data_IF_301311627007
#
_entry.id   IF_301311627007
#
_cell.length_a   1.000
_cell.length_b   1.000
_cell.length_c   1.000
_cell.angle_alpha   90.00
_cell.angle_beta   90.00
_cell.angle_gamma   90.00
#
_symmetry.space_group_name_H-M   'P 1'
#
loop_
_entity.id
_entity.type
_entity.pdbx_description
1 polymer ?
#
# COMPACT_ATOMS: atom_id res chain seq x y z
N UNK A 1 16.57 9.63 -15.13
CA UNK A 1 15.07 10.35 -15.03
C UNK A 1 14.85 11.73 -15.65
N UNK A 2 15.17 12.92 -14.99
CA UNK A 2 14.82 13.91 -15.67
C UNK A 2 15.37 14.30 -17.01
N UNK A 3 16.35 13.79 -16.79
CA UNK A 3 17.66 14.25 -18.09
C UNK A 3 16.99 13.41 -19.50
N UNK A 4 16.02 12.30 -18.88
CA UNK A 4 15.24 11.65 -20.02
C UNK A 4 14.18 11.73 -20.29
N UNK A 5 13.38 12.96 -19.21
CA UNK A 5 12.04 13.59 -19.67
C UNK A 5 11.21 13.01 -19.07
N UNK A 6 11.44 12.31 -17.89
CA UNK A 6 10.24 11.11 -16.64
C UNK A 6 9.53 12.21 -16.14
N UNK A 7 8.46 12.12 -16.22
CA UNK A 7 7.78 13.09 -15.56
C UNK A 7 7.58 11.99 -13.91
N UNK A 8 7.58 12.82 -12.90
CA UNK A 8 8.10 11.96 -11.57
C UNK A 8 6.71 12.08 -10.36
N UNK A 9 5.92 11.11 -9.75
CA UNK A 9 4.70 11.28 -9.27
C UNK A 9 4.54 10.42 -8.35
N UNK A 10 4.98 10.86 -6.75
CA UNK A 10 3.83 9.79 -5.57
C UNK A 10 2.70 10.42 -5.12
N UNK A 11 1.86 8.81 -4.89
CA UNK A 11 0.62 8.48 -4.82
C UNK A 11 0.59 8.18 -3.17
N UNK A 12 -0.21 8.93 -2.20
CA UNK A 12 -0.11 8.43 -1.09
C UNK A 12 -1.63 8.88 -0.44
N UNK A 13 -2.34 7.75 0.57
CA UNK A 13 -3.27 8.00 0.97
C UNK A 13 -3.24 9.03 2.36
N UNK A 14 -2.57 9.20 2.58
CA UNK A 14 -2.43 10.10 4.02
C UNK A 14 -1.70 11.48 3.90
N UNK A 15 -1.74 12.36 4.49
CA UNK A 15 -1.36 13.62 4.82
C UNK A 15 0.20 14.01 3.88
N UNK A 16 0.57 15.03 3.41
CA UNK A 16 1.90 14.96 2.92
C UNK A 16 2.96 15.52 3.66
N UNK A 17 2.50 15.74 5.12
CA UNK A 17 3.25 16.17 6.08
C UNK A 17 4.04 14.98 6.86
N UNK A 18 3.55 13.89 7.01
CA UNK A 18 3.40 12.52 7.72
C UNK A 18 5.34 12.20 7.41
N UNK A 19 6.06 12.15 7.68
CA UNK A 19 7.21 11.52 7.83
C UNK A 19 7.77 12.61 6.66
N UNK A 20 7.64 13.49 7.03
CA UNK A 20 8.50 15.03 6.34
C UNK A 20 8.38 14.63 4.90
N UNK A 21 7.17 13.94 4.42
CA UNK A 21 7.55 13.87 2.79
C UNK A 21 7.32 15.40 1.80
N UNK A 22 6.87 15.82 2.57
CA UNK A 22 6.84 17.41 1.98
C UNK A 22 7.54 17.75 1.47
N UNK A 23 8.44 18.17 2.34
CA UNK A 23 10.21 18.38 2.05
C UNK A 23 11.20 18.02 1.82
N UNK A 24 10.96 16.28 1.93
CA UNK A 24 11.76 15.04 0.99
C UNK A 24 11.68 15.18 -0.37
N UNK A 25 10.72 15.16 -0.63
CA UNK A 25 10.07 14.98 -2.29
C UNK A 25 10.71 16.43 -2.96
N UNK A 26 10.39 17.36 -2.45
CA UNK A 26 10.92 18.56 -2.75
C UNK A 26 12.44 18.29 -3.21
N UNK A 27 13.28 18.08 -2.48
CA UNK A 27 14.82 17.84 -1.86
C UNK A 27 14.76 16.55 -3.11
N UNK A 28 13.93 15.77 -3.47
CA UNK A 28 14.42 14.62 -4.53
C UNK A 28 13.94 14.70 -5.71
N UNK A 29 13.61 15.91 -5.68
CA UNK A 29 12.97 16.89 -7.24
C UNK A 29 11.51 16.06 -8.18
N UNK A 30 10.74 15.26 -7.15
CA UNK A 30 9.52 14.64 -7.74
C UNK A 30 9.35 16.27 -8.13
N UNK A 31 7.77 15.72 -9.46
CA UNK A 31 7.04 16.94 -9.95
C UNK A 31 5.74 17.13 -9.32
N UNK A 32 5.14 15.82 -8.96
CA UNK A 32 3.93 15.64 -7.91
C UNK A 32 4.08 15.27 -6.56
N UNK A 33 2.65 15.05 -6.15
CA UNK A 33 2.96 14.50 -4.96
C UNK A 33 1.25 14.58 -4.61
N UNK A 34 0.52 13.50 -4.37
CA UNK A 34 -0.69 13.15 -4.67
C UNK A 34 -0.91 12.36 -3.33
N UNK A 35 -1.24 13.17 -2.50
CA UNK A 35 -1.29 13.00 -1.14
C UNK A 35 -3.11 12.65 -0.52
N UNK A 36 -3.37 12.79 0.64
CA UNK A 36 -4.36 12.41 1.25
C UNK A 36 -5.89 13.87 0.53
N UNK A 37 -5.20 14.89 -0.23
CA UNK A 37 -6.17 16.10 -0.56
C UNK A 37 -6.92 15.97 -1.70
N UNK A 38 -6.16 14.24 -2.68
CA UNK A 38 -6.42 14.28 -3.96
C UNK A 38 -7.87 12.84 -3.84
N UNK A 39 -7.66 12.93 -2.76
CA UNK A 39 -8.84 12.05 -2.86
C UNK A 39 -10.30 11.85 -1.89
N UNK A 40 -11.08 10.90 -2.06
CA UNK A 40 -12.20 10.71 -0.98
C UNK A 40 -11.98 10.24 0.18
N UNK A 41 -11.99 11.16 1.11
CA UNK A 41 -11.19 10.38 2.56
C UNK A 41 -12.54 10.57 3.75
N UNK A 42 -13.33 9.92 2.85
CA UNK A 42 -14.78 9.55 3.30
C UNK A 42 -14.62 8.53 4.50
N UNK A 43 -15.52 7.91 5.97
CA UNK A 43 -15.27 7.40 6.79
C UNK A 43 -15.33 5.93 6.39
N UNK A 44 -15.85 5.30 5.77
CA UNK A 44 -16.02 4.30 5.53
C UNK A 44 -14.71 3.58 4.16
N UNK A 45 -13.99 4.52 3.46
CA UNK A 45 -12.88 3.80 3.12
C UNK A 45 -11.57 4.70 3.58
N UNK A 46 -11.96 4.85 4.52
CA UNK A 46 -10.82 5.22 5.46
C UNK A 46 -10.03 4.48 6.89
N UNK A 47 -9.42 4.24 7.24
CA UNK A 47 -8.50 3.23 7.88
C UNK A 47 -7.29 3.92 8.88
N UNK A 48 -7.58 3.87 10.24
CA UNK A 48 -6.19 3.84 10.89
C UNK A 48 -5.16 4.99 10.52
N UNK A 49 -4.51 5.25 9.36
CA UNK A 49 -3.42 5.92 8.98
C UNK A 49 -4.40 6.41 7.83
N UNK A 50 -5.60 6.28 7.07
CA UNK A 50 -5.69 7.27 5.99
C UNK A 50 -6.66 5.89 5.06
N UNK A 51 -6.37 6.13 3.65
CA UNK A 51 -7.30 6.05 2.59
C UNK A 51 -6.84 4.11 2.74
N UNK A 52 -8.11 2.89 2.63
CA UNK A 52 -7.85 1.94 1.93
C UNK A 52 -7.48 1.69 0.98
N UNK A 53 -6.65 0.57 0.63
CA UNK A 53 -5.71 -0.13 -0.64
C UNK A 53 -6.42 -0.11 -1.68
N UNK A 54 -7.67 -0.64 -1.78
CA UNK A 54 -8.85 -0.29 -3.02
C UNK A 54 -9.56 0.51 -3.42
N UNK A 55 -9.80 1.57 -2.83
CA UNK A 55 -10.26 3.00 -3.32
C UNK A 55 -8.95 3.54 -3.41
N UNK A 56 -7.87 3.03 -2.70
CA UNK A 56 -6.73 4.50 -3.19
C UNK A 56 -6.31 4.29 -4.77
N UNK A 57 -5.91 2.77 -5.06
CA UNK A 57 -5.65 2.69 -6.37
C UNK A 57 -6.81 2.87 -7.37
N UNK A 58 -7.72 2.60 -7.32
CA UNK A 58 -9.14 2.63 -7.96
C UNK A 58 -8.94 4.86 -8.36
N UNK A 59 -9.18 5.52 -7.31
CA UNK A 59 -8.63 6.70 -7.82
C UNK A 59 -7.50 7.38 -7.89
N UNK A 60 -6.69 6.65 -7.94
CA UNK A 60 -5.29 6.69 -8.49
C UNK A 60 -5.03 6.77 -9.89
N UNK A 61 -5.80 5.35 -10.34
CA UNK A 61 -5.81 4.89 -11.90
C UNK A 61 -6.33 6.61 -13.06
N UNK A 62 -7.38 7.23 -12.73
CA UNK A 62 -7.69 8.16 -13.54
C UNK A 62 -6.54 9.54 -13.69
N UNK A 63 -5.80 9.25 -12.18
CA UNK A 63 -4.45 10.06 -12.29
C UNK A 63 -3.45 9.66 -13.35
N UNK A 64 -2.89 8.75 -13.02
CA UNK A 64 -1.44 7.77 -13.73
C UNK A 64 -1.75 7.44 -15.52
N UNK A 65 -3.41 7.18 -15.70
CA UNK A 65 -3.44 7.48 -16.78
C UNK A 65 -3.36 8.68 -17.32
N UNK A 66 -3.59 9.65 -17.17
CA UNK A 66 -3.55 10.89 -17.17
C UNK A 66 -1.78 11.80 -17.30
N UNK A 67 -1.16 10.95 -16.91
CA UNK A 67 0.28 11.88 -16.86
C UNK A 67 0.82 11.49 -17.91
N UNK A 68 1.90 12.60 -18.26
CA UNK A 68 2.64 12.81 -19.50
C UNK A 68 3.70 10.89 -19.15
N UNK A 69 3.86 10.71 -20.48
CA UNK A 69 4.65 9.81 -20.50
C UNK A 69 6.38 10.31 -21.25
N UNK A 70 7.27 9.69 -21.02
CA UNK A 70 7.27 8.68 -19.70
C UNK A 70 7.53 9.66 -18.58
N UNK A 71 6.86 8.24 -17.49
CA UNK A 71 6.87 8.89 -16.11
C UNK A 71 7.16 7.58 -14.98
N UNK A 72 7.65 8.20 -14.13
CA UNK A 72 8.11 7.38 -12.69
C UNK A 72 7.56 8.05 -11.18
N UNK A 73 6.24 6.58 -11.29
CA UNK A 73 5.61 6.78 -10.08
C UNK A 73 5.74 5.41 -9.12
N UNK A 74 5.61 6.27 -7.95
CA UNK A 74 5.45 5.34 -6.53
C UNK A 74 4.35 5.30 -5.89
N UNK A 75 3.67 4.35 -5.88
CA UNK A 75 2.60 4.60 -4.59
C UNK A 75 3.02 3.64 -3.20
N UNK A 76 2.32 4.59 -2.16
CA UNK A 76 2.83 4.14 -1.15
C UNK A 76 1.56 3.46 -0.27
N UNK A 77 1.08 2.34 0.03
CA UNK A 77 -0.22 2.04 0.53
C UNK A 77 -0.11 1.94 1.89
N UNK A 78 -1.22 1.58 2.37
CA UNK A 78 -1.44 1.95 4.12
C UNK A 78 -2.32 0.50 4.96
N UNK A 79 -2.99 0.05 4.07
CA UNK A 79 -4.29 -1.12 4.75
C UNK A 79 -3.47 -2.31 5.49
N UNK A 80 -2.80 -2.61 5.24
CA UNK A 80 -1.51 -3.55 6.00
C UNK A 80 -0.52 -3.31 6.93
N UNK A 81 -0.91 -2.33 7.62
CA UNK A 81 -0.25 -1.00 8.95
C UNK A 81 -0.86 -1.98 10.21
N UNK A 82 -0.08 -2.08 11.11
CA UNK A 82 -0.06 -2.56 12.62
C UNK A 82 -1.25 -1.61 13.13
N UNK A 83 -2.35 -2.17 13.67
CA UNK A 83 -2.28 -3.58 14.14
C UNK A 83 -2.85 -4.57 13.31
N UNK A 84 -2.75 -4.23 12.48
CA UNK A 84 -4.02 -5.00 10.88
C UNK A 84 -5.06 -5.51 11.03
N UNK A 85 -5.98 -4.83 12.13
CA UNK A 85 -7.56 -5.14 11.89
C UNK A 85 -7.96 -4.62 10.44
N UNK A 86 -8.90 -5.22 10.13
CA UNK A 86 -9.82 -4.84 8.97
C UNK A 86 -11.62 -4.76 9.41
N UNK A 87 -12.35 -3.92 8.88
CA UNK A 87 -13.48 -3.44 8.85
C UNK A 87 -14.26 -4.87 8.42
N UNK A 88 -15.45 -5.29 8.93
CA UNK A 88 -16.52 -6.39 8.35
C UNK A 88 -16.68 -5.83 6.91
N UNK A 89 -16.96 -7.02 6.05
CA UNK A 89 -16.95 -6.20 4.07
C UNK A 89 -15.88 -6.16 3.77
N UNK A 90 -14.79 -5.38 3.98
CA UNK A 90 -13.55 -5.54 3.92
C UNK A 90 -13.02 -6.28 2.82
N UNK A 91 -13.07 -7.49 3.56
CA UNK A 91 -12.54 -8.94 3.09
C UNK A 91 -13.55 -10.00 3.90
N UNK A 92 -13.78 -11.13 3.25
CA UNK A 92 -14.27 -12.52 3.62
C UNK A 92 -13.14 -13.63 3.89
N UNK A 93 -12.21 -13.19 4.05
CA UNK A 93 -10.88 -13.73 4.37
C UNK A 93 -10.62 -13.97 5.82
N UNK A 94 -10.53 -15.08 6.47
CA UNK A 94 -10.35 -15.87 8.14
C UNK A 94 -9.32 -15.14 9.07
N UNK A 95 -9.30 -14.62 9.55
CA UNK A 95 -8.28 -14.54 10.75
C UNK A 95 -7.51 -15.90 10.65
N UNK A 96 -5.86 -15.27 11.40
CA UNK A 96 -5.36 -16.44 11.51
C UNK A 96 -6.08 -17.16 13.54
N UNK A 97 -5.32 -18.07 13.59
CA UNK A 97 -5.52 -18.83 14.75
C UNK A 97 -4.65 -19.30 15.85
N UNK A 98 -3.32 -18.40 15.91
CA UNK A 98 -2.21 -18.50 16.61
C UNK A 98 -2.66 -17.82 18.01
N UNK A 99 -3.43 -17.32 18.71
CA UNK A 99 -3.71 -16.88 20.05
C UNK A 99 -3.17 -15.55 20.01
N UNK A 100 -2.80 -14.72 19.22
CA UNK A 100 -2.03 -12.73 19.15
C UNK A 100 -2.78 -12.90 18.06
N UNK A 101 -3.71 -11.23 18.23
CA UNK A 101 -4.45 -10.81 17.44
C UNK A 101 -4.31 -9.70 16.22
N UNK A 102 -2.47 -9.53 16.82
CA UNK A 102 -1.80 -8.92 15.84
C UNK A 102 -1.52 -10.00 14.44
N UNK A 103 -0.84 -10.91 14.81
CA UNK A 103 -0.70 -12.28 14.04
C UNK A 103 -2.03 -12.39 13.42
N UNK A 104 -3.34 -12.75 14.06
CA UNK A 104 -3.94 -13.58 13.55
C UNK A 104 -4.87 -12.16 12.07
N UNK A 105 -4.64 -10.86 12.66
CA UNK A 105 -5.76 -10.47 11.87
C UNK A 105 -4.48 -9.62 10.72
N UNK A 106 -3.21 -9.63 10.82
CA UNK A 106 -2.11 -9.87 9.77
C UNK A 106 -2.29 -10.27 8.70
N UNK A 107 -2.74 -11.46 8.29
CA UNK A 107 -3.38 -12.40 7.21
C UNK A 107 -4.38 -11.69 6.45
N UNK A 108 -5.43 -11.29 7.02
CA UNK A 108 -6.15 -10.96 6.49
C UNK A 108 -6.10 -9.50 5.64
N UNK A 109 -5.18 -8.43 6.21
CA UNK A 109 -4.71 -7.04 5.86
C UNK A 109 -4.10 -7.47 4.93
N UNK A 110 -2.89 -8.52 4.71
CA UNK A 110 -2.30 -9.02 3.60
C UNK A 110 -3.23 -9.69 2.35
N UNK A 111 -4.31 -10.15 2.73
CA UNK A 111 -4.64 -10.66 1.74
C UNK A 111 -5.66 -9.94 0.73
N UNK A 112 -6.23 -8.62 2.15
CA UNK A 112 -6.63 -7.22 1.26
C UNK A 112 -5.77 -6.62 -0.01
N UNK A 113 -4.63 -6.35 0.78
CA UNK A 113 -3.31 -5.47 -0.02
C UNK A 113 -3.12 -7.14 -1.46
N UNK A 114 -3.44 -8.13 -1.23
CA UNK A 114 -3.08 -8.67 -2.36
C UNK A 114 -4.49 -8.26 -2.98
N UNK A 115 -5.26 -8.40 -3.17
CA UNK A 115 -6.44 -8.32 -4.36
C UNK A 115 -6.52 -6.42 -4.14
N UNK A 116 -6.08 -5.78 -3.64
CA UNK A 116 -5.71 -4.31 -3.77
C UNK A 116 -4.91 -4.46 -5.47
N UNK A 117 -3.75 -5.05 -4.93
CA UNK A 117 -2.72 -5.34 -5.99
C UNK A 117 -3.23 -5.78 -7.14
N UNK A 118 -4.23 -7.29 -7.19
CA UNK A 118 -4.98 -7.95 -8.35
C UNK A 118 -5.69 -6.64 -8.95
N UNK A 119 -6.57 -5.64 -8.17
CA UNK A 119 -7.36 -4.65 -8.93
C UNK A 119 -6.47 -3.59 -9.80
N UNK A 120 -5.31 -3.31 -9.14
CA UNK A 120 -4.78 -2.18 -9.73
C UNK A 120 -3.87 -2.39 -11.02
N UNK A 121 -3.27 -4.12 -11.25
CA UNK A 121 -2.47 -4.87 -12.26
C UNK A 121 -3.88 -4.97 -13.00
N UNK A 122 -5.43 -5.06 -13.11
CA UNK A 122 -6.35 -5.60 -13.91
C UNK A 122 -6.81 -3.82 -14.71
N UNK A 123 -6.61 -2.90 -13.85
CA UNK A 123 -6.63 -1.64 -14.47
C UNK A 123 -5.40 -1.17 -15.44
N UNK A 124 -4.25 -1.41 -14.48
CA UNK A 124 -3.18 -1.09 -15.65
C UNK A 124 -3.72 -1.61 -16.89
N UNK A 125 -3.83 -3.20 -17.16
CA UNK A 125 -4.08 -3.87 -18.30
C UNK A 125 -5.37 -2.90 -18.89
N UNK A 126 -6.23 -2.88 -18.20
CA UNK A 126 -7.48 -2.45 -19.24
C UNK A 126 -7.16 -0.88 -19.79
N UNK A 127 -6.35 -0.36 -19.07
CA UNK A 127 -6.16 1.54 -19.28
C UNK A 127 -4.98 1.18 -20.76
N UNK A 128 -3.82 0.08 -20.72
CA UNK A 128 -3.01 0.18 -21.83
C UNK A 128 -1.27 0.40 -21.30
N UNK A 129 -1.63 0.52 -20.22
CA UNK A 129 -0.37 1.55 -19.46
C UNK A 129 0.56 0.07 -19.03
N UNK A 130 0.14 -1.27 -18.88
CA UNK A 130 0.57 -2.63 -18.54
C UNK A 130 1.62 -3.04 -18.93
N UNK A 131 1.74 -3.20 -20.80
CA UNK A 131 2.70 -3.38 -21.86
C UNK A 131 3.85 -2.67 -21.93
N UNK A 132 3.50 -1.38 -21.42
CA UNK A 132 4.46 -0.11 -21.86
C UNK A 132 5.50 0.02 -20.18
N UNK A 133 5.13 -0.43 -19.10
CA UNK A 133 5.33 -0.01 -18.07
C UNK A 133 6.23 -1.43 -16.96
N UNK A 134 7.69 -1.02 -16.82
CA UNK A 134 8.43 -1.85 -15.76
C UNK A 134 7.32 -1.32 -14.21
N UNK A 135 6.88 -2.44 -13.51
CA UNK A 135 6.12 -2.93 -12.32
C UNK A 135 7.01 -3.50 -11.66
N UNK A 136 7.13 -2.83 -10.27
CA UNK A 136 8.67 -2.98 -9.08
C UNK A 136 7.70 -2.94 -8.21
N UNK A 137 8.06 -4.23 -7.14
CA UNK A 137 7.15 -4.46 -6.07
C UNK A 137 7.94 -4.50 -4.75
N UNK A 138 7.77 -4.23 -3.84
CA UNK A 138 8.94 -4.37 -2.72
C UNK A 138 8.09 -4.25 -1.56
N UNK A 139 8.47 -5.03 -0.87
CA UNK A 139 7.59 -4.62 1.03
C UNK A 139 9.21 -3.78 1.26
N UNK A 140 8.57 -3.01 2.29
CA UNK A 140 9.23 -1.95 3.16
C UNK A 140 9.99 -1.98 4.03
N UNK A 141 9.37 -3.32 4.94
CA UNK A 141 9.76 -3.43 6.52
C UNK A 141 9.27 -4.61 7.04
N UNK A 142 9.45 -5.64 7.87
CA UNK A 142 8.62 -6.59 8.70
C UNK A 142 7.35 -5.99 9.21
N UNK A 143 6.50 -6.41 9.30
CA UNK A 143 5.13 -6.19 9.60
C UNK A 143 4.87 -6.72 11.32
N UNK A 144 5.63 -7.97 11.59
CA UNK A 144 5.32 -8.68 13.01
C UNK A 144 6.77 -8.48 13.24
N UNK A 145 7.01 -8.13 15.13
CA UNK A 145 8.07 -8.00 15.65
C UNK A 145 8.17 -9.11 16.29
N UNK A 146 9.71 -9.29 17.16
CA UNK A 146 9.69 -10.06 18.30
C UNK A 146 8.99 -10.16 19.13
N UNK A 147 8.36 -9.42 19.60
CA UNK A 147 7.00 -9.47 20.96
C UNK A 147 6.04 -10.56 20.27
N UNK A 148 5.92 -10.91 18.73
CA UNK A 148 4.64 -11.72 18.66
C UNK A 148 5.74 -13.53 18.26
N UNK A 149 6.86 -13.58 19.03
CA UNK A 149 7.36 -15.16 18.35
C UNK A 149 6.97 -16.03 18.76
N UNK A 150 6.03 -15.93 20.01
CA UNK A 150 5.32 -17.17 20.83
C UNK A 150 4.37 -16.94 19.33
N UNK A 151 3.69 -16.70 19.07
CA UNK A 151 2.46 -16.96 17.84
C UNK A 151 3.23 -17.54 15.88
N UNK A 152 4.36 -16.57 16.17
CA UNK A 152 5.40 -16.72 14.73
C UNK A 152 5.52 -17.92 14.51
N UNK A 153 6.15 -18.90 15.88
CA UNK A 153 6.49 -20.23 16.01
C UNK A 153 5.26 -21.49 15.33
N UNK A 154 4.21 -20.86 15.88
CA UNK A 154 2.85 -21.87 15.32
C UNK A 154 2.40 -21.42 13.77
N UNK A 155 2.46 -20.14 13.71
CA UNK A 155 2.63 -19.95 11.88
C UNK A 155 4.00 -20.87 11.41
N UNK A 156 4.99 -20.66 11.89
CA UNK A 156 6.05 -21.25 11.19
C UNK A 156 5.85 -22.36 11.14
N UNK A 157 5.65 -23.31 12.38
CA UNK A 157 5.83 -24.47 12.49
C UNK A 157 7.46 -24.87 13.07
N UNK A 158 8.42 -23.42 13.29
CA UNK A 158 9.57 -23.54 13.58
C UNK A 158 9.75 -23.27 15.20
N UNK A 159 10.46 -24.07 15.96
CA UNK A 159 10.24 -24.05 17.84
C UNK A 159 11.73 -23.00 17.70
N UNK A 160 11.57 -22.45 19.23
CA UNK A 160 12.47 -21.15 18.96
C UNK A 160 12.68 -19.93 17.69
N UNK A 161 11.39 -19.55 17.36
CA UNK A 161 11.87 -18.65 16.09
C UNK A 161 11.99 -17.71 16.79
N UNK A 162 12.88 -16.62 16.06
CA UNK A 162 13.62 -15.52 15.89
C UNK A 162 13.68 -14.45 14.76
N UNK A 163 13.31 -13.52 14.91
CA UNK A 163 13.26 -12.71 13.66
C UNK A 163 14.81 -12.27 13.28
#
# INVERSE_FOLDING_TARGET
MKKDQYTSAEFHGNTKTFWNRNEMFKSFGYDRFYDSEYYDMNEQDTKNYGLKDKPFFKESMPILKNMKQPFYSKFITLSNHFPFGMDEGDTDFEPGDFGDSVVDNYFQSAHYLDEAIEQFFNDLKKSGLYDNTVVIMYGDHYGISENHNEAMEKVTGQKNWRL
#
